data_IF_968339997810
#
_entry.id   IF_968339997810
#
_cell.length_a   1.000
_cell.length_b   1.000
_cell.length_c   1.000
_cell.angle_alpha   90.00
_cell.angle_beta   90.00
_cell.angle_gamma   90.00
#
_symmetry.space_group_name_H-M   'P 1'
#
loop_
_entity.id
_entity.type
_entity.pdbx_description
1 polymer ?
#
# COMPACT_ATOMS: atom_id res chain seq x y z
N UNK A 1 -27.60 -12.61 21.26
CA UNK A 1 -27.64 -12.10 19.81
C UNK A 1 -26.93 -12.16 18.57
N UNK A 2 -28.14 -12.22 17.64
CA UNK A 2 -27.03 -13.18 16.26
C UNK A 2 -25.80 -12.15 15.64
N UNK A 3 -24.65 -13.20 15.72
CA UNK A 3 -23.26 -12.44 15.08
C UNK A 3 -23.31 -12.18 13.65
N UNK A 4 -23.25 -10.70 13.39
CA UNK A 4 -23.20 -10.28 12.20
C UNK A 4 -22.04 -10.88 11.67
N UNK A 5 -21.06 -11.72 12.03
CA UNK A 5 -19.30 -11.81 11.50
C UNK A 5 -19.21 -12.19 10.38
N UNK A 6 -19.97 -13.24 9.73
CA UNK A 6 -19.38 -13.65 8.21
C UNK A 6 -19.69 -12.80 7.44
N UNK A 7 -20.69 -12.12 7.79
CA UNK A 7 -21.56 -11.23 6.53
C UNK A 7 -21.16 -10.20 6.37
N UNK A 8 -21.18 -9.55 7.36
CA UNK A 8 -19.54 -8.17 7.59
C UNK A 8 -18.51 -8.05 7.08
N UNK A 9 -17.37 -9.32 7.74
CA UNK A 9 -16.12 -9.59 6.93
C UNK A 9 -16.35 -9.76 5.80
N UNK A 10 -17.21 -10.36 4.79
CA UNK A 10 -17.43 -10.58 3.29
C UNK A 10 -17.51 -9.48 2.73
N UNK A 11 -18.46 -8.55 3.39
CA UNK A 11 -18.96 -7.05 2.48
C UNK A 11 -17.35 -6.36 2.61
N UNK A 12 -16.70 -6.20 3.88
CA UNK A 12 -15.28 -5.47 3.90
C UNK A 12 -14.56 -5.90 3.33
N UNK A 13 -13.75 -7.26 3.36
CA UNK A 13 -12.88 -7.66 2.51
C UNK A 13 -13.20 -7.61 0.75
N UNK A 14 -14.31 -7.77 0.58
CA UNK A 14 -14.61 -7.23 -0.72
C UNK A 14 -14.48 -5.45 -1.18
N UNK A 15 -14.93 -4.88 -0.14
CA UNK A 15 -14.90 -3.24 0.09
C UNK A 15 -13.73 -2.89 -0.54
N UNK A 16 -12.44 -3.35 0.59
CA UNK A 16 -10.98 -3.52 0.35
C UNK A 16 -10.77 -3.95 -0.56
N UNK A 17 -10.99 -5.00 -1.12
CA UNK A 17 -10.25 -5.34 -2.43
C UNK A 17 -10.74 -4.20 -3.65
N UNK A 18 -11.70 -4.12 -4.07
CA UNK A 18 -11.92 -2.84 -4.63
C UNK A 18 -11.61 -1.99 -4.51
N UNK A 19 -11.04 -1.40 -3.43
CA UNK A 19 -10.05 0.08 -3.31
C UNK A 19 -9.21 -0.48 -3.40
N UNK A 20 -8.91 -1.55 -3.26
CA UNK A 20 -7.21 -1.59 -3.74
C UNK A 20 -7.17 -2.29 -5.31
N UNK A 21 -8.27 -2.24 -6.40
CA UNK A 21 -8.30 -2.41 -7.75
C UNK A 21 -8.22 -0.83 -7.89
N UNK A 22 -8.82 0.08 -7.33
CA UNK A 22 -9.03 1.67 -7.68
C UNK A 22 -7.65 2.24 -7.55
N UNK A 23 -6.35 1.56 -6.66
CA UNK A 23 -5.41 2.12 -6.08
C UNK A 23 -4.34 2.05 -7.48
N UNK A 24 -4.94 0.91 -7.76
CA UNK A 24 -3.61 0.12 -9.29
C UNK A 24 -4.53 0.38 -10.32
N UNK A 25 -5.46 0.61 -10.39
CA UNK A 25 -5.94 0.54 -11.66
C UNK A 25 -5.30 2.09 -13.05
N UNK A 26 -4.92 3.26 -12.25
CA UNK A 26 -4.25 3.86 -13.24
C UNK A 26 -2.96 3.08 -13.51
N UNK A 27 -1.58 2.72 -12.53
CA UNK A 27 -0.82 1.96 -12.35
C UNK A 27 -0.91 1.04 -13.36
N UNK A 28 -1.84 0.15 -13.31
CA UNK A 28 -1.45 -0.87 -14.04
C UNK A 28 -1.99 -0.55 -15.82
N UNK A 29 -2.67 0.56 -16.03
CA UNK A 29 -3.09 0.97 -17.37
C UNK A 29 -1.97 2.17 -18.11
N UNK A 30 -1.14 2.34 -17.02
CA UNK A 30 0.28 3.18 -17.27
C UNK A 30 0.70 3.16 -18.85
N UNK A 31 0.63 1.23 -19.33
CA UNK A 31 1.42 1.04 -20.80
C UNK A 31 0.46 1.88 -21.47
N UNK A 32 -0.75 1.67 -21.55
CA UNK A 32 -1.50 2.22 -22.58
C UNK A 32 -2.44 3.69 -22.33
N UNK A 33 -2.07 4.26 -21.45
CA UNK A 33 -2.94 5.47 -20.57
C UNK A 33 -2.08 7.11 -21.85
N UNK A 34 -0.95 7.47 -22.29
CA UNK A 34 -0.23 8.14 -23.10
C UNK A 34 -0.75 7.84 -24.10
N UNK A 35 -1.47 6.83 -25.08
CA UNK A 35 -2.19 7.21 -26.30
C UNK A 35 -3.32 7.47 -26.11
N UNK A 36 -4.48 7.07 -24.66
CA UNK A 36 -5.93 7.86 -24.67
C UNK A 36 -5.33 9.19 -24.20
N UNK A 37 -4.81 10.07 -23.16
CA UNK A 37 -5.02 11.07 -22.90
C UNK A 37 -3.85 11.99 -23.35
N UNK A 38 -2.76 11.71 -24.73
CA UNK A 38 -1.96 12.69 -25.28
C UNK A 38 -0.76 12.87 -24.39
N UNK A 39 -0.23 12.57 -23.10
CA UNK A 39 0.72 12.64 -21.78
C UNK A 39 1.54 11.61 -21.88
N UNK A 40 2.17 12.55 -21.74
CA UNK A 40 4.49 11.53 -21.03
C UNK A 40 3.82 10.71 -19.55
N UNK A 41 4.74 10.41 -19.60
CA UNK A 41 4.54 9.30 -17.83
C UNK A 41 4.93 10.24 -16.61
N UNK A 42 5.43 11.68 -16.81
CA UNK A 42 5.56 12.36 -16.05
C UNK A 42 4.06 13.11 -15.49
N UNK A 43 3.24 13.49 -16.50
CA UNK A 43 1.82 13.67 -16.06
C UNK A 43 1.42 12.63 -15.72
N UNK A 44 1.56 11.21 -16.37
CA UNK A 44 1.06 10.05 -15.07
C UNK A 44 1.30 10.29 -13.80
N UNK A 45 2.65 10.53 -13.69
CA UNK A 45 3.62 10.21 -12.54
C UNK A 45 2.74 11.70 -11.74
N UNK A 46 2.69 13.09 -12.20
CA UNK A 46 2.15 13.40 -11.37
C UNK A 46 0.96 13.46 -10.55
N UNK A 47 -0.18 12.81 -11.79
CA UNK A 47 -1.71 12.52 -11.55
C UNK A 47 -1.51 11.35 -9.79
N UNK A 48 -0.64 10.49 -9.74
CA UNK A 48 -0.38 9.60 -9.03
C UNK A 48 -0.10 10.48 -7.54
N UNK A 49 1.25 11.14 -7.84
CA UNK A 49 1.19 12.00 -6.62
C UNK A 49 0.04 13.05 -6.04
N UNK A 50 -0.77 13.72 -6.88
CA UNK A 50 -1.91 13.91 -6.79
C UNK A 50 -2.42 12.89 -5.58
N UNK A 51 -3.13 11.72 -6.18
CA UNK A 51 -4.12 10.37 -5.28
C UNK A 51 -3.22 10.71 -4.17
N UNK A 52 -1.78 10.38 -4.02
CA UNK A 52 -1.08 10.04 -2.61
C UNK A 52 -1.38 11.14 -1.68
N UNK A 53 -0.75 12.60 -2.14
CA UNK A 53 -1.00 13.49 -1.10
C UNK A 53 -2.35 14.15 -1.12
N UNK A 54 -3.52 13.62 -1.98
CA UNK A 54 -4.93 13.90 -1.16
C UNK A 54 -5.19 13.20 -0.56
N UNK A 55 -5.04 11.81 -0.59
CA UNK A 55 -5.28 10.53 0.59
C UNK A 55 -4.39 10.73 2.02
N UNK A 56 -3.35 11.32 1.95
CA UNK A 56 -2.36 11.59 3.00
C UNK A 56 -3.50 12.34 3.58
N UNK A 57 -3.86 13.47 3.37
CA UNK A 57 -4.43 15.00 3.72
C UNK A 57 -5.49 15.00 4.35
N UNK A 58 -6.10 13.91 3.56
CA UNK A 58 -7.24 13.75 4.43
C UNK A 58 -8.02 12.63 5.53
N UNK A 59 -6.60 12.07 5.22
CA UNK A 59 -6.89 10.78 5.89
C UNK A 59 -7.33 10.86 7.59
N UNK A 60 -6.65 11.70 8.34
CA UNK A 60 -7.11 12.42 9.28
C UNK A 60 -8.59 12.55 9.70
N UNK A 61 -8.69 13.88 9.09
CA UNK A 61 -10.28 14.08 8.78
C UNK A 61 -11.47 13.65 8.92
N UNK A 62 -11.00 12.23 7.88
CA UNK A 62 -12.10 11.21 7.88
C UNK A 62 -12.28 10.42 8.22
N UNK A 63 -10.94 10.21 9.50
CA UNK A 63 -10.99 9.23 10.52
C UNK A 63 -12.20 10.03 11.49
N UNK A 64 -11.80 11.38 11.72
CA UNK A 64 -13.41 12.04 12.39
C UNK A 64 -14.62 12.06 12.00
N UNK A 65 -14.43 11.95 10.50
CA UNK A 65 -15.85 11.93 9.78
C UNK A 65 -16.64 10.66 10.19
N UNK A 66 -15.50 9.63 9.81
CA UNK A 66 -16.33 8.01 10.41
C UNK A 66 -16.80 8.19 11.63
N UNK A 67 -15.88 8.88 12.89
CA UNK A 67 -16.85 8.66 14.51
C UNK A 67 -17.78 9.13 14.34
N UNK A 68 -17.94 10.40 13.80
CA UNK A 68 -19.21 11.24 13.60
C UNK A 68 -20.43 10.86 12.91
N UNK A 69 -19.79 10.94 11.39
CA UNK A 69 -21.36 10.36 10.61
C UNK A 69 -21.36 8.93 10.33
N UNK A 70 -20.38 7.86 10.99
CA UNK A 70 -20.75 6.35 11.51
C UNK A 70 -19.88 6.09 9.79
N UNK A 71 -19.48 5.34 10.00
CA UNK A 71 -18.53 4.37 9.31
C UNK A 71 -18.87 3.76 8.46
N UNK A 72 -20.18 3.42 7.91
CA UNK A 72 -20.78 2.38 6.67
C UNK A 72 -21.34 3.46 5.59
N UNK A 73 -21.43 4.62 6.49
CA UNK A 73 -22.30 6.05 5.60
C UNK A 73 -21.34 6.59 5.06
N UNK A 74 -19.80 6.71 5.80
CA UNK A 74 -18.47 7.41 5.00
C UNK A 74 -18.10 6.74 4.13
N UNK A 75 -18.35 5.55 4.55
CA UNK A 75 -17.79 3.79 3.42
C UNK A 75 -18.34 4.16 2.27
N UNK A 76 -19.76 4.11 2.02
CA UNK A 76 -20.57 4.52 1.00
C UNK A 76 -20.27 5.27 -0.12
N UNK A 77 -20.05 6.68 0.46
CA UNK A 77 -19.38 8.06 0.19
C UNK A 77 -18.52 7.64 -0.61
N UNK A 78 -16.89 7.40 0.00
CA UNK A 78 -15.84 6.83 -0.41
C UNK A 78 -16.24 6.05 -1.57
N UNK A 79 -16.83 4.97 -1.71
CA UNK A 79 -17.12 4.04 -2.58
C UNK A 79 -17.76 4.71 -4.29
N UNK A 80 -18.31 5.56 -3.98
CA UNK A 80 -19.25 6.28 -4.91
C UNK A 80 -18.45 7.42 -5.56
N UNK A 81 -17.88 8.05 -4.84
CA UNK A 81 -16.60 9.01 -4.83
C UNK A 81 -15.54 8.49 -5.74
N UNK A 82 -14.80 7.34 -5.54
CA UNK A 82 -14.62 6.66 -6.24
C UNK A 82 -14.97 5.81 -7.68
N UNK A 83 -16.00 5.54 -7.37
CA UNK A 83 -16.53 4.99 -8.77
C UNK A 83 -16.83 6.12 -9.74
N UNK A 84 -17.42 7.48 -9.39
CA UNK A 84 -17.39 8.76 -10.04
C UNK A 84 -16.26 9.20 -10.71
N UNK A 85 -15.08 9.01 -9.94
CA UNK A 85 -13.89 9.70 -10.42
C UNK A 85 -13.27 8.95 -11.43
N UNK A 86 -13.77 7.14 -11.93
CA UNK A 86 -13.35 6.33 -12.83
C UNK A 86 -14.28 6.55 -14.21
N UNK A 87 -15.79 7.11 -13.75
CA UNK A 87 -16.68 7.13 -15.14
C UNK A 87 -16.48 8.60 -15.60
N UNK A 88 -16.08 9.92 -14.75
CA UNK A 88 -15.68 11.01 -15.17
C UNK A 88 -14.51 10.99 -16.45
N UNK A 89 -12.87 10.12 -15.53
CA UNK A 89 -11.98 9.90 -16.97
C UNK A 89 -12.40 9.27 -17.71
N UNK A 90 -13.41 7.99 -17.69
CA UNK A 90 -13.84 7.06 -19.01
C UNK A 90 -14.32 8.11 -20.17
N UNK A 91 -15.62 8.92 -19.31
CA UNK A 91 -16.42 9.88 -19.76
C UNK A 91 -15.80 10.84 -21.27
N UNK A 92 -14.60 11.54 -20.79
CA UNK A 92 -14.05 12.56 -21.12
C UNK A 92 -12.58 12.38 -20.40
N UNK A 93 -11.96 11.34 -21.38
CA UNK A 93 -9.98 11.64 -21.05
C UNK A 93 -9.30 12.71 -22.12
N UNK A 94 -8.31 13.02 -20.41
CA UNK A 94 -7.68 14.43 -20.91
C UNK A 94 -6.60 14.55 -19.55
N UNK A 95 -5.80 15.16 -19.55
CA UNK A 95 -5.06 15.48 -18.65
C UNK A 95 -5.26 16.27 -17.27
N UNK A 96 -6.31 17.42 -17.20
CA UNK A 96 -7.38 17.91 -16.34
C UNK A 96 -8.09 17.24 -15.62
N UNK A 97 -8.97 16.20 -16.80
CA UNK A 97 -9.89 15.61 -15.82
C UNK A 97 -8.80 14.52 -15.13
N UNK A 98 -7.85 14.12 -15.40
CA UNK A 98 -6.84 12.72 -15.10
C UNK A 98 -6.84 13.61 -13.47
N UNK A 99 -5.85 14.71 -13.52
CA UNK A 99 -5.60 15.37 -12.02
C UNK A 99 -6.80 15.50 -11.25
N UNK A 100 -8.15 15.74 -11.68
CA UNK A 100 -9.26 15.83 -10.99
C UNK A 100 -10.09 14.46 -10.48
N UNK A 101 -9.95 13.42 -11.23
CA UNK A 101 -9.68 12.45 -11.12
C UNK A 101 -9.34 11.58 -10.15
N UNK A 102 -8.17 11.53 -10.10
CA UNK A 102 -7.19 11.09 -9.36
C UNK A 102 -7.02 12.10 -7.79
N UNK A 103 -7.50 13.24 -7.61
CA UNK A 103 -7.66 13.77 -6.55
C UNK A 103 -8.88 12.81 -6.22
N UNK A 104 -10.12 12.95 -6.48
CA UNK A 104 -11.16 12.25 -6.20
C UNK A 104 -11.12 10.58 -5.41
N UNK A 105 -10.31 10.41 -6.46
CA UNK A 105 -10.03 8.86 -6.19
C UNK A 105 -8.97 8.91 -4.84
N UNK A 106 -8.45 9.83 -4.79
CA UNK A 106 -7.47 9.97 -3.35
C UNK A 106 -8.17 10.46 -2.06
N UNK A 107 -8.91 11.55 -2.31
CA UNK A 107 -9.85 11.67 -1.32
C UNK A 107 -10.78 10.24 -1.04
N UNK A 108 -11.61 9.59 -1.80
CA UNK A 108 -12.20 8.66 -1.36
C UNK A 108 -11.51 7.46 -0.74
N UNK A 109 -9.89 7.38 -1.22
CA UNK A 109 -8.75 6.38 -0.45
C UNK A 109 -8.86 6.81 0.99
N UNK A 110 -8.60 7.86 1.12
CA UNK A 110 -8.26 8.43 2.57
C UNK A 110 -9.44 7.93 3.70
N UNK A 111 -10.86 7.32 2.65
CA UNK A 111 -11.89 6.88 3.44
C UNK A 111 -11.90 5.41 3.81
N UNK A 112 -11.03 4.53 3.25
CA UNK A 112 -11.23 3.03 3.21
C UNK A 112 -10.38 2.27 4.33
N UNK A 113 -9.38 2.73 5.17
CA UNK A 113 -8.90 2.06 6.02
C UNK A 113 -9.59 2.63 7.62
N UNK A 114 -9.82 4.01 7.40
CA UNK A 114 -10.39 4.44 8.94
C UNK A 114 -12.17 3.84 8.96
N UNK A 115 -12.70 3.93 8.15
CA UNK A 115 -14.30 2.85 7.39
C UNK A 115 -13.97 1.72 8.34
N UNK A 116 -12.82 1.08 7.46
CA UNK A 116 -13.53 -0.73 7.54
C UNK A 116 -12.61 -0.76 8.85
N UNK A 117 -11.52 -0.67 9.75
CA UNK A 117 -11.10 -1.23 10.77
C UNK A 117 -11.99 -0.16 11.69
N UNK A 118 -12.87 0.15 11.54
CA UNK A 118 -14.11 0.67 12.32
C UNK A 118 -15.18 0.47 12.27
N UNK A 119 -15.50 -0.45 11.38
CA UNK A 119 -16.32 -1.21 10.82
C UNK A 119 -16.37 -2.78 11.42
N UNK A 120 -14.58 -3.41 11.15
CA UNK A 120 -14.42 -4.65 11.72
C UNK A 120 -14.29 -4.90 13.45
N UNK A 121 -13.79 -3.63 14.00
CA UNK A 121 -13.39 -3.67 15.50
C UNK A 121 -14.57 -3.54 15.78
N UNK A 122 -16.36 -2.97 15.78
CA UNK A 122 -17.25 -2.81 16.72
C UNK A 122 -17.83 -4.07 16.02
N UNK A 123 -17.53 -4.75 14.60
CA UNK A 123 -18.96 -5.89 14.13
C UNK A 123 -18.32 -7.46 14.60
N UNK A 124 -16.94 -7.09 14.81
CA UNK A 124 -16.40 -8.76 15.01
C UNK A 124 -15.83 -9.04 16.12
N UNK A 125 -16.35 -10.19 16.77
CA UNK A 125 -16.67 -10.62 18.48
C UNK A 125 -14.67 -10.70 17.86
N UNK A 126 -14.16 -10.05 19.66
CA UNK A 126 -12.57 -9.94 19.63
C UNK A 126 -11.80 -10.90 19.45
N UNK A 127 -11.90 -12.41 19.93
CA UNK A 127 -11.52 -13.25 19.73
C UNK A 127 -10.79 -13.90 18.23
N UNK A 128 -11.65 -13.16 17.36
CA UNK A 128 -11.23 -13.19 15.76
C UNK A 128 -10.96 -12.13 15.27
N UNK A 129 -11.15 -11.21 15.66
CA UNK A 129 -10.73 -10.02 15.14
C UNK A 129 -9.31 -10.28 14.37
N UNK A 130 -7.99 -10.60 15.28
CA UNK A 130 -6.70 -10.79 14.12
C UNK A 130 -7.37 -11.45 13.17
N UNK A 131 -7.89 -12.41 13.12
CA UNK A 131 -7.97 -13.54 11.58
C UNK A 131 -8.95 -12.59 10.82
N UNK A 132 -10.08 -11.63 11.53
CA UNK A 132 -10.48 -10.88 10.37
C UNK A 132 -9.50 -9.65 9.45
N UNK A 133 -9.04 -8.92 10.56
CA UNK A 133 -7.98 -7.86 9.69
C UNK A 133 -6.87 -9.21 8.60
N UNK A 134 -6.33 -9.91 9.18
CA UNK A 134 -5.52 -10.99 7.89
C UNK A 134 -6.63 -11.17 6.51
N UNK A 135 -7.61 -11.46 7.07
CA UNK A 135 -8.61 -11.87 5.95
C UNK A 135 -8.43 -10.61 4.43
N UNK A 136 -9.26 -9.24 5.41
CA UNK A 136 -9.27 -7.91 5.49
C UNK A 136 -8.09 -7.61 4.48
N UNK A 137 -6.65 -7.24 5.07
CA UNK A 137 -5.62 -7.04 4.33
C UNK A 137 -5.08 -7.90 3.06
N UNK A 138 -5.06 -9.34 3.15
CA UNK A 138 -5.15 -10.68 1.38
C UNK A 138 -6.35 -9.88 0.79
N UNK A 139 -7.08 -9.07 1.24
CA UNK A 139 -8.43 -9.40 0.33
C UNK A 139 -7.75 -8.42 -0.59
N UNK A 140 -7.39 -6.63 0.23
CA UNK A 140 -6.55 -5.64 -0.55
C UNK A 140 -5.28 -6.54 -1.08
N UNK A 141 -4.46 -6.80 -1.10
CA UNK A 141 -3.27 -7.66 -1.49
C UNK A 141 -4.08 -8.53 -2.97
N UNK A 142 -4.67 -8.74 -3.10
CA UNK A 142 -5.64 -9.64 -4.48
C UNK A 142 -5.97 -9.06 -4.85
N UNK A 143 -7.00 -8.01 -4.52
CA UNK A 143 -7.08 -6.67 -5.08
C UNK A 143 -6.23 -6.06 -6.18
N UNK A 144 -5.07 -5.81 -5.50
CA UNK A 144 -3.82 -4.94 -6.48
C UNK A 144 -3.57 -5.97 -6.97
N UNK A 145 -3.13 -7.32 -6.85
CA UNK A 145 -2.49 -8.35 -7.82
C UNK A 145 -3.34 -8.59 -9.20
N UNK A 146 -4.73 -8.74 -8.95
CA UNK A 146 -5.26 -9.28 -10.44
C UNK A 146 -5.45 -7.71 -10.70
N UNK A 147 -5.59 -6.74 -10.45
CA UNK A 147 -6.07 -5.56 -11.56
C UNK A 147 -5.32 -5.32 -12.72
N UNK A 148 -3.84 -6.06 -12.88
CA UNK A 148 -2.83 -5.73 -14.04
C UNK A 148 -3.69 -6.43 -15.42
N UNK A 149 -3.66 -7.87 -14.46
CA UNK A 149 -4.28 -8.91 -15.30
C UNK A 149 -5.69 -8.43 -16.25
N UNK A 150 -6.44 -8.33 -14.95
CA UNK A 150 -7.98 -7.60 -15.82
C UNK A 150 -8.06 -6.72 -15.98
N UNK A 151 -7.44 -5.63 -15.96
CA UNK A 151 -7.58 -4.32 -16.67
C UNK A 151 -7.00 -4.03 -17.91
N UNK A 152 -5.51 -4.53 -18.04
CA UNK A 152 -4.90 -4.55 -19.54
C UNK A 152 -5.64 -5.63 -20.74
N UNK A 153 -6.02 -6.85 -19.75
CA UNK A 153 -7.16 -7.31 -20.61
C UNK A 153 -8.50 -7.04 -21.25
N UNK A 154 -9.34 -6.28 -20.27
CA UNK A 154 -10.06 -5.22 -20.65
C UNK A 154 -9.76 -4.29 -21.52
N UNK A 155 -8.86 -3.57 -21.28
CA UNK A 155 -7.89 -2.54 -22.61
C UNK A 155 -7.53 -2.88 -23.77
N UNK A 156 -7.08 -4.30 -24.14
CA UNK A 156 -6.77 -4.84 -24.98
C UNK A 156 -8.12 -5.06 -25.80
N UNK A 157 -9.43 -6.42 -24.72
CA UNK A 157 -10.61 -5.94 -25.64
C UNK A 157 -11.23 -5.09 -26.28
N UNK A 158 -11.91 -4.14 -25.43
CA UNK A 158 -12.77 -3.47 -25.36
C UNK A 158 -12.11 -1.76 -25.35
N UNK A 159 -11.11 -1.90 -25.45
CA UNK A 159 -10.21 -0.40 -25.31
C UNK A 159 -10.13 0.27 -23.97
N UNK A 160 -8.85 1.26 -23.55
CA UNK A 160 -8.72 1.47 -22.54
C UNK A 160 -9.70 2.55 -21.66
N UNK A 161 -10.70 3.37 -22.44
CA UNK A 161 -12.14 3.48 -21.84
C UNK A 161 -12.86 2.91 -21.15
N UNK A 162 -13.04 1.77 -22.23
CA UNK A 162 -13.78 0.45 -21.04
C UNK A 162 -13.12 0.17 -19.53
N UNK A 163 -11.35 0.15 -20.21
CA UNK A 163 -11.06 -0.54 -18.74
C UNK A 163 -11.73 0.44 -17.52
N UNK A 164 -11.58 1.75 -17.75
CA UNK A 164 -11.77 2.65 -16.89
C UNK A 164 -13.22 2.81 -16.35
N UNK A 165 -14.23 2.87 -17.10
CA UNK A 165 -15.39 2.58 -16.75
C UNK A 165 -15.93 1.40 -16.14
N UNK A 166 -14.69 -0.13 -16.36
CA UNK A 166 -14.90 -1.33 -15.40
C UNK A 166 -14.66 -0.83 -14.45
N UNK A 167 -13.90 -0.17 -13.76
CA UNK A 167 -13.01 0.40 -12.32
C UNK A 167 -14.64 1.03 -11.75
N UNK A 168 -15.05 2.10 -12.54
CA UNK A 168 -16.40 2.32 -11.63
C UNK A 168 -17.47 1.71 -11.24
N UNK A 169 -17.68 0.08 -12.46
CA UNK A 169 -18.31 -0.99 -11.91
C UNK A 169 -17.94 -1.56 -10.84
N UNK A 170 -17.03 -1.85 -11.25
CA UNK A 170 -15.91 -2.50 -9.00
C UNK A 170 -16.62 -1.71 -8.26
N UNK A 171 -16.26 -0.47 -8.46
CA UNK A 171 -17.09 0.45 -6.80
C UNK A 171 -18.23 0.43 -7.01
N UNK A 172 -19.15 0.59 -8.00
CA UNK A 172 -20.51 0.52 -7.85
C UNK A 172 -21.27 -1.17 -6.91
N UNK A 173 -20.37 -2.23 -7.60
CA UNK A 173 -20.77 -3.44 -7.06
C UNK A 173 -20.67 -3.24 -5.61
N UNK A 174 -19.16 -3.30 -5.31
CA UNK A 174 -18.72 -2.92 -3.73
C UNK A 174 -19.83 -2.15 -3.09
N UNK A 175 -20.71 -0.52 -3.82
CA UNK A 175 -21.39 0.43 -3.01
C UNK A 175 -22.34 -1.03 -2.70
N UNK A 176 -23.01 -1.54 -3.44
CA UNK A 176 -24.25 -2.04 -4.11
C UNK A 176 -24.05 -3.73 -2.42
N UNK A 177 -22.70 -4.04 -2.71
CA UNK A 177 -22.40 -5.16 -1.57
C UNK A 177 -22.75 -4.29 -0.12
N UNK A 178 -22.41 -3.15 0.19
CA UNK A 178 -22.64 -3.10 1.39
C UNK A 178 -23.07 -2.23 1.72
N UNK A 179 -24.50 -1.94 0.89
CA UNK A 179 -25.61 -1.71 1.15
C UNK A 179 -27.04 -2.68 1.84
N UNK A 180 -26.16 -3.69 1.48
CA UNK A 180 -27.41 -5.06 1.50
C UNK A 180 -27.19 -4.81 3.64
N UNK A 181 -28.51 -5.02 3.82
CA UNK A 181 -28.60 -5.16 5.52
C UNK A 181 -27.62 -6.54 5.70
N UNK A 182 -26.55 -6.01 6.44
CA UNK A 182 -26.45 -7.30 7.04
C UNK A 182 -27.16 -7.65 8.77
N UNK A 183 -27.19 -8.96 9.10
CA UNK A 183 -27.65 -9.09 10.05
C UNK A 183 -26.49 -8.52 11.72
N UNK A 184 -27.07 -7.74 12.15
CA UNK A 184 -26.41 -6.89 12.97
C UNK A 184 -26.66 -5.77 13.59
N UNK A 185 -27.33 -4.97 13.98
CA UNK A 185 -27.61 -3.98 14.86
C UNK A 185 -25.99 -3.18 14.77
N UNK A 186 -25.94 -2.46 13.84
CA UNK A 186 -24.70 -1.27 14.43
C UNK A 186 -25.46 -0.19 15.22
N UNK A 187 -25.26 -0.82 16.45
CA UNK A 187 -25.03 0.71 17.71
C UNK A 187 -23.82 1.17 17.42
N UNK A 188 -23.85 2.46 16.70
CA UNK A 188 -22.64 3.13 16.96
C UNK A 188 -22.72 3.41 18.53
N UNK A 189 -21.25 2.75 18.70
CA UNK A 189 -20.81 2.68 20.23
C UNK A 189 -20.50 4.37 20.20
N UNK A 190 -21.64 4.82 21.38
CA UNK A 190 -21.12 6.16 21.97
C UNK A 190 -19.36 6.32 21.81
N UNK A 191 -19.48 7.01 22.02
CA UNK A 191 -17.89 7.56 22.19
C UNK A 191 -17.64 7.03 23.74
N UNK A 192 -17.15 6.27 23.90
CA UNK A 192 -16.31 5.50 25.40
C UNK A 192 -16.30 7.27 26.28
N UNK A 193 -17.40 7.19 27.31
CA UNK A 193 -17.33 8.21 28.09
C UNK A 193 -15.98 8.09 28.65
N UNK A 194 -15.00 10.04 28.63
CA UNK A 194 -13.57 9.69 29.07
C UNK A 194 -13.36 9.22 30.32
N UNK A 195 -14.68 8.94 31.46
CA UNK A 195 -14.14 8.36 32.48
C UNK A 195 -13.44 6.68 32.78
N UNK A 196 -13.46 6.01 31.59
CA UNK A 196 -13.18 4.38 32.22
C UNK A 196 -11.73 4.18 31.68
N UNK A 197 -11.12 4.90 31.35
CA UNK A 197 -9.99 5.00 31.40
C UNK A 197 -9.19 5.46 32.76
N UNK A 198 -8.97 3.95 33.28
CA UNK A 198 -7.77 4.23 34.78
C UNK A 198 -6.99 5.40 34.66
N UNK A 199 -6.65 6.18 35.71
CA UNK A 199 -5.74 7.35 35.83
C UNK A 199 -4.89 7.19 34.37
N UNK A 200 -4.63 8.23 33.66
CA UNK A 200 -3.91 8.34 32.56
C UNK A 200 -2.01 8.46 33.26
N UNK A 201 -1.50 7.60 33.18
CA UNK A 201 0.13 7.10 33.59
C UNK A 201 0.17 8.63 32.90
N UNK A 202 1.03 9.57 33.73
CA UNK A 202 2.02 10.68 33.67
C UNK A 202 1.93 11.66 32.39
N UNK A 203 0.97 12.82 32.16
CA UNK A 203 0.83 13.62 31.65
C UNK A 203 2.19 14.13 31.28
N UNK A 204 3.54 13.84 30.95
CA UNK A 204 4.73 13.68 29.87
C UNK A 204 4.54 14.08 29.16
N UNK A 205 4.83 15.13 28.35
CA UNK A 205 4.86 15.92 26.64
C UNK A 205 5.61 14.43 26.09
N UNK A 206 5.10 13.26 25.48
CA UNK A 206 5.49 12.29 24.55
C UNK A 206 6.57 13.04 23.84
N UNK A 207 7.83 12.76 23.53
CA UNK A 207 8.49 13.66 22.55
C UNK A 207 8.50 12.27 21.38
N UNK A 208 7.62 12.33 20.24
CA UNK A 208 7.57 11.86 19.31
C UNK A 208 8.58 12.39 18.15
N UNK A 209 9.32 13.36 18.06
CA UNK A 209 10.16 13.39 17.35
C UNK A 209 11.44 13.27 17.73
N UNK A 210 12.06 12.00 17.47
CA UNK A 210 12.90 11.68 17.98
C UNK A 210 13.85 11.04 16.69
N UNK A 211 15.09 11.16 16.79
CA UNK A 211 15.92 10.57 15.88
C UNK A 211 15.66 9.45 15.35
N UNK A 212 15.44 8.36 15.72
CA UNK A 212 14.91 7.04 16.28
C UNK A 212 13.61 6.93 14.65
N UNK A 213 12.68 7.77 15.52
CA UNK A 213 11.48 7.95 14.40
C UNK A 213 11.54 8.40 13.05
N UNK A 214 12.56 9.50 13.03
CA UNK A 214 13.33 10.10 11.87
C UNK A 214 13.67 9.11 11.04
N UNK A 215 14.69 8.23 11.23
CA UNK A 215 15.28 7.01 10.76
C UNK A 215 14.31 5.91 10.46
N UNK A 216 13.22 6.14 10.97
CA UNK A 216 12.02 4.97 10.27
C UNK A 216 10.97 5.41 9.36
N UNK A 217 11.27 6.73 9.67
CA UNK A 217 10.28 7.47 8.36
C UNK A 217 11.24 7.39 6.79
N UNK A 218 12.28 7.53 7.19
CA UNK A 218 13.27 7.71 5.90
C UNK A 218 13.42 6.01 5.23
N UNK A 219 13.57 5.12 6.30
CA UNK A 219 12.80 3.89 5.87
C UNK A 219 11.83 3.34 5.42
N UNK A 220 10.88 3.63 5.57
CA UNK A 220 9.28 3.70 4.68
C UNK A 220 9.98 4.93 3.47
N UNK A 221 9.89 6.24 3.37
CA UNK A 221 9.96 6.49 1.89
C UNK A 221 11.02 5.79 1.03
N UNK A 222 12.47 4.90 1.68
CA UNK A 222 12.92 4.25 0.84
C UNK A 222 12.25 2.73 0.63
N UNK A 223 11.73 2.40 1.46
CA UNK A 223 10.62 1.03 1.19
C UNK A 223 9.83 1.46 0.36
N UNK A 224 9.09 2.55 0.18
CA UNK A 224 8.26 2.50 -0.79
C UNK A 224 8.65 3.22 -1.91
N UNK A 225 9.65 3.92 -2.19
CA UNK A 225 10.55 4.38 -3.65
C UNK A 225 11.20 2.76 -4.10
N UNK A 226 11.21 1.68 -3.37
CA UNK A 226 12.40 0.34 -3.87
C UNK A 226 11.09 0.09 -4.55
N UNK A 227 9.82 -0.37 -3.99
CA UNK A 227 8.96 -1.33 -4.12
C UNK A 227 7.89 -0.53 -5.35
N UNK A 228 7.41 0.56 -5.22
CA UNK A 228 6.51 1.62 -5.95
C UNK A 228 7.31 1.39 -7.39
N UNK A 229 8.19 1.72 -7.41
CA UNK A 229 9.32 1.46 -9.06
C UNK A 229 8.69 0.58 -10.00
N UNK A 230 9.09 -1.02 -8.92
CA UNK A 230 8.91 -1.96 -9.82
C UNK A 230 6.89 -2.34 -9.84
N UNK A 231 5.89 -1.86 -8.66
CA UNK A 231 4.78 -1.86 -8.66
C UNK A 231 4.05 -1.13 -9.93
N UNK A 232 4.54 -0.15 -10.23
CA UNK A 232 3.46 0.71 -10.93
C UNK A 232 3.97 0.87 -11.93
N UNK A 233 5.45 0.89 -12.43
CA UNK A 233 6.10 1.35 -13.47
C UNK A 233 7.03 0.05 -14.49
N UNK A 234 7.24 -1.12 -13.64
CA UNK A 234 7.77 -2.23 -14.43
C UNK A 234 7.25 -2.44 -15.46
N UNK A 235 5.75 -2.78 -15.88
CA UNK A 235 5.14 -3.32 -17.24
C UNK A 235 5.62 -1.96 -18.18
N UNK A 236 5.15 -0.65 -17.76
CA UNK A 236 5.69 -0.16 -18.79
C UNK A 236 7.29 0.21 -19.68
N UNK A 237 8.48 -0.60 -18.22
CA UNK A 237 9.78 -0.18 -18.43
C UNK A 237 10.21 -1.39 -19.17
N UNK A 238 9.63 -2.72 -18.92
CA UNK A 238 10.10 -3.78 -19.76
C UNK A 238 9.21 -3.99 -21.14
N UNK A 239 8.13 -2.82 -21.16
CA UNK A 239 7.96 -3.17 -22.87
C UNK A 239 8.51 -1.88 -23.43
N UNK A 240 8.70 -1.23 -22.77
CA UNK A 240 10.00 0.25 -23.85
C UNK A 240 10.99 -0.22 -23.52
N UNK A 241 12.01 -0.67 -22.76
CA UNK A 241 13.56 -0.77 -22.78
C UNK A 241 13.85 -2.48 -23.13
N UNK A 242 13.03 -3.54 -22.72
CA UNK A 242 13.28 -4.61 -23.12
C UNK A 242 12.54 -5.11 -24.46
N UNK A 243 12.16 -4.80 -24.80
CA UNK A 243 10.83 -5.20 -25.83
C UNK A 243 9.77 -5.97 -25.98
N UNK A 244 9.82 -6.41 -24.25
CA UNK A 244 9.26 -7.66 -24.17
C UNK A 244 6.91 -7.04 -24.48
N UNK A 245 6.79 -8.34 -24.50
CA UNK A 245 5.01 -8.17 -25.29
C UNK A 245 3.96 -8.15 -23.81
N UNK A 246 2.91 -7.12 -24.27
CA UNK A 246 2.55 -6.37 -22.71
C UNK A 246 1.65 -7.64 -21.78
N UNK A 247 1.83 -8.98 -22.54
CA UNK A 247 1.80 -10.40 -21.78
C UNK A 247 2.21 -10.51 -21.07
N UNK A 248 3.40 -10.71 -21.38
CA UNK A 248 4.93 -11.35 -20.06
C UNK A 248 5.22 -10.14 -19.39
N UNK A 249 5.33 -8.73 -19.66
CA UNK A 249 5.24 -7.93 -18.67
C UNK A 249 4.04 -7.90 -17.68
N UNK A 250 2.97 -7.75 -17.93
CA UNK A 250 1.83 -7.76 -17.21
C UNK A 250 2.02 -9.92 -16.54
N UNK A 251 2.41 -10.73 -17.14
CA UNK A 251 2.24 -11.77 -15.97
C UNK A 251 3.65 -11.57 -14.69
N UNK A 252 4.90 -11.35 -15.17
CA UNK A 252 5.65 -10.81 -14.49
C UNK A 252 5.54 -9.97 -13.31
N UNK A 253 4.42 -8.64 -13.77
CA UNK A 253 4.02 -7.87 -12.10
C UNK A 253 3.00 -8.69 -11.69
N UNK A 254 2.21 -8.90 -12.61
CA UNK A 254 0.79 -10.32 -11.69
C UNK A 254 2.00 -11.25 -10.69
N UNK A 255 2.69 -11.91 -11.14
CA UNK A 255 3.73 -12.73 -10.26
C UNK A 255 4.42 -12.22 -9.04
N UNK A 256 4.86 -10.97 -8.97
CA UNK A 256 5.41 -10.27 -8.05
C UNK A 256 4.76 -9.76 -6.88
N UNK A 257 3.21 -9.16 -7.34
CA UNK A 257 2.07 -8.33 -6.65
C UNK A 257 1.43 -9.74 -5.87
N UNK A 258 1.65 -11.25 -6.10
CA UNK A 258 0.45 -12.35 -5.69
C UNK A 258 1.69 -13.05 -4.69
N UNK A 259 3.27 -12.78 -5.15
CA UNK A 259 3.84 -13.54 -4.18
C UNK A 259 4.31 -12.21 -3.30
N UNK A 260 4.55 -11.25 -3.24
CA UNK A 260 4.43 -9.81 -1.96
C UNK A 260 3.05 -10.54 -0.77
N UNK A 261 1.88 -10.99 -1.66
CA UNK A 261 0.97 -10.96 -0.74
C UNK A 261 1.34 -12.37 0.19
N UNK A 262 1.71 -13.34 -0.50
CA UNK A 262 2.26 -14.63 0.38
C UNK A 262 3.08 -14.33 1.12
N UNK A 263 3.91 -13.40 0.69
CA UNK A 263 5.65 -13.05 1.53
C UNK A 263 5.01 -12.56 2.66
N UNK A 264 4.46 -11.66 2.58
CA UNK A 264 3.61 -11.14 3.97
C UNK A 264 3.29 -11.85 4.96
N UNK A 265 2.20 -13.37 4.21
CA UNK A 265 1.67 -14.60 5.77
C UNK A 265 3.20 -14.59 5.67
N UNK A 266 4.39 -15.54 5.03
CA UNK A 266 5.32 -15.92 5.72
C UNK A 266 6.07 -15.44 6.49
N UNK A 267 6.37 -13.73 5.89
CA UNK A 267 6.90 -12.71 6.91
C UNK A 267 6.18 -12.67 8.21
N UNK A 268 5.13 -12.79 8.71
CA UNK A 268 4.29 -12.70 9.79
C UNK A 268 4.71 -13.78 10.74
N UNK A 269 4.59 -15.19 10.32
CA UNK A 269 5.11 -15.92 10.95
C UNK A 269 7.05 -16.48 10.82
N UNK A 270 7.59 -15.51 10.41
CA UNK A 270 9.04 -15.47 10.25
C UNK A 270 9.17 -14.39 11.68
N UNK A 271 8.37 -13.59 11.19
CA UNK A 271 8.50 -11.98 12.43
C UNK A 271 7.98 -12.59 14.16
N UNK A 272 6.93 -13.36 14.14
CA UNK A 272 6.66 -13.99 15.37
C UNK A 272 7.73 -15.07 16.02
N UNK A 273 9.09 -15.86 15.21
CA UNK A 273 9.99 -16.52 15.55
C UNK A 273 11.32 -15.79 15.95
N UNK A 274 11.47 -14.81 15.22
CA UNK A 274 12.85 -13.85 15.53
C UNK A 274 12.61 -12.62 16.28
N UNK A 275 13.77 -12.34 16.98
CA UNK A 275 14.09 -11.11 17.89
C UNK A 275 15.21 -10.26 16.45
N UNK A 276 15.39 -10.72 15.41
CA UNK A 276 16.56 -9.90 14.73
C UNK A 276 15.63 -9.66 13.47
N UNK A 277 14.77 -8.68 13.70
CA UNK A 277 13.86 -8.07 12.64
C UNK A 277 14.44 -7.51 11.50
N UNK A 278 15.29 -6.58 12.24
CA UNK A 278 16.78 -5.70 10.82
C UNK A 278 17.18 -6.83 10.23
N UNK A 279 17.49 -7.51 11.04
CA UNK A 279 18.35 -8.65 10.04
C UNK A 279 17.53 -9.58 8.98
N UNK A 280 16.60 -10.31 9.18
CA UNK A 280 15.80 -10.51 8.30
C UNK A 280 14.94 -9.22 7.43
N UNK A 281 15.01 -8.11 7.51
CA UNK A 281 14.51 -7.49 6.85
C UNK A 281 15.61 -7.16 5.83
N UNK A 282 16.98 -7.28 6.15
CA UNK A 282 18.16 -6.20 5.21
C UNK A 282 18.68 -7.56 4.25
N UNK A 283 18.47 -9.11 5.07
CA UNK A 283 18.76 -10.11 4.10
C UNK A 283 17.64 -10.15 2.84
N UNK A 284 16.49 -10.25 3.50
CA UNK A 284 15.52 -10.42 2.24
C UNK A 284 15.46 -9.06 1.14
N UNK A 285 15.96 -7.84 1.88
CA UNK A 285 16.25 -6.71 0.74
C UNK A 285 17.21 -6.92 -0.25
N UNK A 286 18.42 -7.37 0.12
CA UNK A 286 19.98 -7.59 -0.19
C UNK A 286 19.40 -9.09 -1.29
N UNK A 287 18.54 -9.61 -0.76
CA UNK A 287 18.36 -10.90 -1.86
C UNK A 287 17.56 -10.02 -2.73
N UNK A 288 16.75 -9.45 -2.91
CA UNK A 288 15.48 -8.94 -3.86
C UNK A 288 16.62 -7.72 -4.43
N UNK A 289 17.51 -6.81 -3.90
CA UNK A 289 18.28 -5.82 -4.85
C UNK A 289 19.15 -6.84 -5.91
N UNK A 290 19.32 -8.04 -5.31
CA UNK A 290 20.44 -8.36 -6.46
C UNK A 290 19.58 -9.25 -7.65
N UNK A 291 18.38 -9.78 -7.79
CA UNK A 291 17.25 -10.17 -8.13
C UNK A 291 17.08 -9.28 -8.68
N UNK A 292 16.59 -8.25 -8.46
CA UNK A 292 16.41 -6.56 -9.48
C UNK A 292 17.23 -6.57 -10.08
N UNK A 293 18.37 -6.53 -9.87
CA UNK A 293 19.37 -6.23 -10.97
C UNK A 293 20.11 -6.57 -11.77
N UNK A 294 19.51 -8.52 -11.83
CA UNK A 294 19.31 -9.14 -13.16
C UNK A 294 18.21 -8.55 -13.68
N UNK A 295 17.29 -8.56 -13.36
CA UNK A 295 16.35 -7.64 -14.57
C UNK A 295 16.31 -6.64 -15.44
N UNK A 296 17.20 -4.96 -13.93
CA UNK A 296 17.92 -4.07 -14.73
C UNK A 296 18.77 -4.70 -15.63
N UNK A 297 19.59 -5.86 -16.04
CA UNK A 297 20.54 -5.79 -16.85
C UNK A 297 19.88 -6.57 -18.48
N UNK A 298 18.38 -6.50 -18.29
CA UNK A 298 17.68 -7.37 -19.35
C UNK A 298 18.14 -9.14 -20.73
N UNK A 299 18.78 -9.35 -19.32
CA UNK A 299 18.85 -10.79 -19.51
C UNK A 299 18.02 -12.07 -19.50
N UNK A 300 16.96 -11.09 -18.94
CA UNK A 300 16.02 -12.17 -18.42
C UNK A 300 14.39 -12.15 -19.26
N UNK A 301 13.89 -13.19 -19.46
CA UNK A 301 12.73 -13.37 -21.03
C UNK A 301 11.80 -14.60 -20.53
N UNK A 302 10.20 -14.48 -20.91
CA UNK A 302 9.57 -15.41 -20.35
C UNK A 302 9.49 -15.91 -19.26
N UNK A 303 9.16 -17.19 -18.86
CA UNK A 303 8.79 -17.85 -17.72
C UNK A 303 10.41 -17.24 -16.49
N UNK A 304 11.97 -17.14 -17.24
CA UNK A 304 12.47 -16.85 -15.99
C UNK A 304 12.18 -15.19 -15.36
N UNK A 305 11.43 -14.41 -16.33
CA UNK A 305 11.29 -13.15 -15.79
C UNK A 305 10.39 -13.31 -14.74
N UNK A 306 9.09 -13.97 -14.75
CA UNK A 306 7.67 -14.32 -13.97
C UNK A 306 8.76 -14.60 -12.70
N UNK A 307 9.18 -15.85 -12.51
CA UNK A 307 9.91 -16.72 -12.03
C UNK A 307 10.85 -15.88 -10.76
N UNK A 308 11.65 -14.91 -11.70
CA UNK A 308 12.57 -13.99 -10.92
C UNK A 308 11.69 -12.79 -10.57
N UNK A 309 10.45 -12.03 -11.17
CA UNK A 309 9.85 -11.17 -10.57
C UNK A 309 8.91 -11.13 -9.10
N UNK A 310 8.34 -12.79 -9.45
CA UNK A 310 7.72 -13.70 -8.17
C UNK A 310 8.59 -13.50 -7.04
N UNK A 311 9.88 -14.38 -7.12
CA UNK A 311 10.68 -14.16 -6.09
C UNK A 311 10.93 -12.54 -5.62
N UNK A 312 10.99 -11.42 -6.07
CA UNK A 312 11.76 -10.00 -5.87
C UNK A 312 10.25 -9.83 -4.83
N UNK A 313 8.83 -10.05 -5.39
CA UNK A 313 7.81 -10.23 -4.92
C UNK A 313 7.90 -10.76 -3.43
N UNK A 314 7.88 -11.92 -3.38
CA UNK A 314 7.76 -12.72 -1.90
C UNK A 314 8.82 -12.24 -0.86
N UNK A 315 10.07 -11.73 -1.33
CA UNK A 315 11.16 -11.24 -0.52
C UNK A 315 10.72 -9.73 0.13
N UNK A 316 10.29 -9.47 -0.86
CA UNK A 316 9.95 -7.44 -0.61
C UNK A 316 8.38 -7.40 0.96
N UNK A 317 7.66 -8.91 0.27
CA UNK A 317 6.70 -9.16 1.00
C UNK A 317 7.00 -9.60 2.64
N UNK A 318 7.62 -10.36 2.84
CA UNK A 318 8.14 -11.25 3.40
C UNK A 318 8.86 -9.80 4.90
N UNK A 319 9.00 -8.69 4.21
CA UNK A 319 9.57 -7.85 5.05
C UNK A 319 8.49 -6.45 5.79
N UNK A 320 7.47 -6.86 5.57
CA UNK A 320 6.35 -6.07 6.00
C UNK A 320 5.95 -5.85 7.47
N UNK A 321 5.90 -7.74 8.26
CA UNK A 321 5.30 -7.67 9.54
C UNK A 321 7.13 -7.14 10.39
N UNK A 322 8.17 -7.34 9.45
CA UNK A 322 9.41 -7.34 10.53
C UNK A 322 9.67 -5.54 10.29
N UNK A 323 9.47 -4.79 9.73
CA UNK A 323 9.08 -3.73 9.65
C UNK A 323 8.46 -3.18 10.22
N UNK A 324 7.40 -3.28 10.78
CA UNK A 324 5.86 -2.77 11.68
C UNK A 324 6.55 -3.36 13.11
N UNK A 325 7.12 -4.34 13.30
CA UNK A 325 7.82 -4.90 14.57
C UNK A 325 8.95 -3.65 15.07
N UNK A 326 9.66 -2.84 13.92
CA UNK A 326 10.70 -2.24 14.32
C UNK A 326 10.43 -0.57 14.46
N UNK A 327 9.00 -0.65 13.90
CA UNK A 327 8.07 0.79 14.51
C UNK A 327 7.46 0.37 15.96
N UNK A 328 7.13 -0.54 16.21
CA UNK A 328 6.81 -0.73 17.20
C UNK A 328 7.64 -0.84 18.46
N UNK A 329 8.80 -1.80 18.35
CA UNK A 329 10.05 -1.36 19.29
C UNK A 329 10.35 0.08 19.80
N UNK A 330 10.47 0.99 18.51
CA UNK A 330 10.91 2.41 18.71
C UNK A 330 9.52 3.24 19.77
N UNK A 331 8.12 2.89 19.54
CA UNK A 331 7.49 3.62 20.29
C UNK A 331 7.29 4.13 21.26
N UNK A 332 7.22 5.29 21.90
CA UNK A 332 7.51 5.34 23.85
C UNK A 332 5.52 4.22 24.01
N UNK A 333 5.90 3.84 25.62
CA UNK A 333 4.70 3.02 25.49
C UNK A 333 3.31 3.94 25.92
N UNK A 334 1.94 3.58 25.19
CA UNK A 334 0.88 4.19 25.05
C UNK A 334 0.91 5.30 24.00
N UNK A 335 1.65 5.70 22.99
CA UNK A 335 1.89 6.58 21.98
C UNK A 335 2.17 5.82 20.33
N UNK A 336 1.85 3.78 20.68
CA UNK A 336 2.56 3.35 19.39
C UNK A 336 1.46 3.61 18.08
N UNK A 337 0.15 4.49 18.14
CA UNK A 337 -0.47 4.87 17.46
C UNK A 337 0.05 5.73 16.56
N UNK A 338 0.24 6.96 17.68
CA UNK A 338 0.97 8.03 16.72
C UNK A 338 2.15 7.85 16.19
N UNK A 339 3.03 7.00 16.65
CA UNK A 339 4.48 6.83 16.09
C UNK A 339 4.13 5.97 14.64
N UNK A 340 3.13 5.18 14.96
CA UNK A 340 2.66 4.59 13.34
C UNK A 340 2.26 5.35 12.35
N UNK A 341 1.54 6.21 13.17
CA UNK A 341 0.57 7.46 11.89
C UNK A 341 1.92 8.34 10.95
N UNK A 342 3.28 8.78 12.13
CA UNK A 342 3.67 9.45 11.80
C UNK A 342 5.24 9.02 11.01
N UNK A 343 5.47 7.60 11.19
CA UNK A 343 6.23 6.91 10.24
C UNK A 343 5.74 6.89 9.07
N UNK A 344 4.61 5.85 9.30
CA UNK A 344 3.76 5.69 7.85
C UNK A 344 3.79 7.10 6.97
N UNK A 345 3.48 8.75 7.31
CA UNK A 345 3.93 9.39 6.55
C UNK A 345 4.94 9.49 5.36
N UNK A 346 5.91 8.45 5.82
CA UNK A 346 7.13 7.98 4.86
C UNK A 346 6.61 7.71 3.47
N UNK A 347 5.86 6.55 3.44
CA UNK A 347 5.09 5.93 2.39
C UNK A 347 4.36 6.83 1.49
N UNK A 348 3.59 8.15 2.10
CA UNK A 348 2.93 8.76 1.50
C UNK A 348 4.10 10.30 1.08
N UNK A 349 5.51 10.81 1.56
CA UNK A 349 6.13 11.33 0.81
C UNK A 349 6.82 10.19 -0.35
N UNK A 350 7.16 9.03 -0.10
CA UNK A 350 7.98 8.27 -1.29
C UNK A 350 7.07 7.97 -2.87
N UNK A 351 5.13 8.27 -2.26
CA UNK A 351 4.36 7.96 -2.92
C UNK A 351 4.01 9.20 -3.49
N UNK A 352 4.39 10.00 -3.41
CA UNK A 352 4.36 11.21 -4.21
C UNK A 352 5.53 11.68 -5.17
N UNK A 353 6.70 11.43 -4.20
CA UNK A 353 7.87 11.95 -5.66
C UNK A 353 8.33 10.98 -6.37
N UNK A 354 8.23 9.77 -6.09
CA UNK A 354 8.19 8.69 -6.81
C UNK A 354 7.98 8.56 -8.08
N UNK A 355 6.43 8.14 -8.19
CA UNK A 355 5.60 8.14 -9.77
C UNK A 355 6.25 9.26 -10.56
N UNK A 356 6.59 10.33 -9.87
CA UNK A 356 7.24 11.51 -11.10
C UNK A 356 8.59 11.39 -11.49
N UNK A 357 9.73 10.71 -10.31
CA UNK A 357 10.82 10.32 -10.69
C UNK A 357 10.80 9.29 -11.90
N UNK A 358 10.16 8.51 -11.63
CA UNK A 358 9.85 7.42 -12.56
C UNK A 358 9.14 7.52 -13.73
N UNK A 359 8.21 8.17 -14.00
CA UNK A 359 7.69 9.04 -14.93
C UNK A 359 8.83 9.82 -15.37
N UNK A 360 9.41 10.40 -15.17
CA UNK A 360 10.67 11.19 -16.00
C UNK A 360 11.64 10.35 -16.65
N UNK A 361 12.14 9.46 -16.08
CA UNK A 361 12.49 8.20 -16.41
C UNK A 361 11.98 7.45 -17.58
N UNK A 362 11.26 7.25 -17.33
CA UNK A 362 10.66 6.59 -18.91
C UNK A 362 10.64 7.74 -19.59
N UNK A 363 10.47 9.03 -19.95
CA UNK A 363 9.66 10.04 -20.72
C UNK A 363 11.19 10.42 -21.37
N UNK A 364 12.78 10.51 -20.00
CA UNK A 364 13.44 10.28 -21.10
C UNK A 364 14.13 8.54 -21.55
N UNK A 365 13.29 7.92 -22.02
CA UNK A 365 14.02 6.91 -22.59
C UNK A 365 14.72 6.18 -21.96
N UNK A 366 15.27 6.08 -19.85
CA UNK A 366 15.83 5.23 -19.34
C UNK A 366 15.06 3.96 -18.66
N UNK A 367 14.50 3.01 -19.36
CA UNK A 367 13.13 2.58 -18.59
C UNK A 367 13.81 1.22 -17.65
N UNK A 368 15.65 0.68 -17.73
CA UNK A 368 15.99 0.05 -16.99
C UNK A 368 16.13 1.06 -15.79
N UNK A 369 16.21 2.37 -15.73
CA UNK A 369 16.36 3.28 -14.75
C UNK A 369 15.68 3.07 -13.62
N UNK A 370 14.14 2.99 -13.55
CA UNK A 370 13.01 2.26 -12.97
C UNK A 370 13.81 0.91 -11.79
N UNK A 371 14.38 0.03 -12.65
CA UNK A 371 14.82 -1.05 -12.01
C UNK A 371 16.35 -1.22 -11.44
N UNK A 372 16.73 -0.31 -11.93
CA UNK A 372 18.04 0.63 -11.01
C UNK A 372 17.73 1.11 -10.00
N UNK A 373 16.94 2.25 -9.73
CA UNK A 373 16.97 2.86 -8.92
C UNK A 373 15.63 2.19 -7.86
N UNK A 374 15.35 1.36 -8.43
CA UNK A 374 15.00 0.20 -7.25
C UNK A 374 15.46 -0.62 -6.43
N UNK A 375 17.06 -1.05 -7.29
CA UNK A 375 18.03 -1.77 -6.53
C UNK A 375 18.61 -0.38 -5.81
N UNK A 376 18.80 0.23 -6.08
CA UNK A 376 19.50 1.75 -5.44
C UNK A 376 18.84 1.38 -4.13
N UNK A 377 17.59 1.92 -3.69
CA UNK A 377 16.50 2.07 -2.26
C UNK A 377 16.61 1.00 -2.03
N UNK A 378 16.87 0.15 -2.39
CA UNK A 378 16.76 -1.50 -1.66
C UNK A 378 17.74 -1.35 -0.95
N UNK A 379 19.13 -1.09 -1.99
CA UNK A 379 20.70 -0.99 -1.25
C UNK A 379 20.70 0.14 0.44
N UNK A 380 20.25 0.96 -0.10
CA UNK A 380 19.82 2.48 0.70
C UNK A 380 19.20 1.67 2.08
N UNK A 381 18.21 0.85 1.69
CA UNK A 381 17.69 0.74 3.16
C UNK A 381 17.78 -0.53 3.79
N UNK A 382 18.62 -1.71 3.20
CA UNK A 382 19.29 -2.76 3.73
C UNK A 382 20.72 -1.92 4.77
N UNK A 383 21.37 -1.02 3.78
CA UNK A 383 22.17 0.11 4.71
C UNK A 383 22.08 0.26 6.01
N UNK A 384 20.77 1.28 5.92
CA UNK A 384 20.11 1.92 6.84
C UNK A 384 19.65 0.98 7.94
N UNK A 385 18.82 -0.07 7.82
CA UNK A 385 18.46 -0.93 8.38
C UNK A 385 19.49 -1.86 9.28
N UNK A 386 20.31 -2.35 8.48
CA UNK A 386 21.93 -2.55 9.38
C UNK A 386 22.50 -1.78 10.22
N UNK A 387 22.85 -0.42 9.81
CA UNK A 387 23.53 1.13 10.76
C UNK A 387 22.52 0.78 12.19
N UNK A 388 20.98 1.06 11.85
CA UNK A 388 20.25 0.87 12.92
C UNK A 388 20.45 0.03 14.07
N UNK A 389 20.40 -1.71 13.25
CA UNK A 389 20.61 -2.77 14.36
C UNK A 389 22.22 -2.64 14.91
N UNK A 390 23.57 -2.45 14.88
CA UNK A 390 24.27 -1.94 15.32
C UNK A 390 24.18 -0.97 16.20
N UNK A 391 23.89 0.66 15.94
CA UNK A 391 23.07 0.87 17.30
C UNK A 391 23.08 0.42 18.28
N UNK A 392 21.83 0.18 18.17
CA UNK A 392 20.64 -0.96 18.81
C UNK A 392 21.52 -1.63 19.68
N UNK A 393 22.34 -2.64 18.66
CA UNK A 393 22.94 -4.05 19.78
C UNK A 393 24.55 -3.01 20.59
N UNK A 394 25.30 -1.83 20.05
CA UNK A 394 25.93 -1.15 21.27
C UNK A 394 25.08 -0.52 21.97
N UNK A 395 24.65 0.38 22.22
CA UNK A 395 23.27 0.69 23.08
C UNK A 395 22.82 -0.27 24.16
N UNK A 396 22.80 -1.43 23.77
CA UNK A 396 22.09 -2.56 24.71
C UNK A 396 23.61 -2.93 25.17
N UNK A 397 24.71 -3.13 24.57
CA UNK A 397 26.27 -3.89 25.36
C UNK A 397 26.24 -2.71 26.71
N UNK A 398 26.37 -1.37 26.05
CA UNK A 398 27.06 -0.36 26.68
C UNK A 398 25.83 -0.03 28.45
N UNK A 399 24.68 -0.45 28.60
CA UNK A 399 23.72 -0.68 29.28
C UNK A 399 24.16 -1.66 29.81
N UNK A 400 24.08 -3.09 29.38
CA UNK A 400 24.56 -3.96 30.69
C UNK A 400 25.44 -3.67 31.44
N UNK A 401 27.21 -3.08 30.53
CA UNK A 401 28.05 -2.90 31.13
C UNK A 401 28.41 -1.71 32.54
N UNK A 402 27.17 -0.56 32.16
CA UNK A 402 26.47 0.42 33.39
C UNK A 402 25.89 -0.24 34.55
N UNK A 403 25.14 -1.23 34.18
CA UNK A 403 24.04 -1.82 35.22
C UNK A 403 24.99 -3.03 36.02
N UNK A 404 26.13 -3.16 35.62
CA UNK A 404 26.87 -4.33 36.27
C UNK A 404 28.10 -3.78 37.13
N UNK A 405 28.54 -2.48 36.75
CA UNK A 405 29.10 -1.61 37.88
C UNK A 405 28.14 -0.77 38.97
#
# INVERSE_FOLDING_TARGET
MPHAGPKLLTQIAAVHFVSHVHIMLIPALLPVLPGLLGVGFVELGVALAVFNIVSALVQAPLGYAVDHYGARKVLKAGLLLGSLSFVLLAASPGYAVLLVAMAMAGLANGVYHPADYALLANGIEPARLGRSFSIHTFAGFLGSAVTPAVFLGIAAALGTRAALAAGAVFGVAALLLISIPGSGVYRVARPANKQDTGPAAATGRVRLFTPMIGVLTVLFILLNLSTSAIEKFSVAALVQGQGLTLAWANAALTAFLLSSAAGVLCGGALADRTRRHGLVAALAFALAAALTALVALGLLQGWALVVVLGAIGLLTGVIAPSRDMLVKAAAPPGAEGKTFGLVSTGFNIGGAIGPVAFGWMLDQRLPNGIFIASVVFMLLTVLLTLAQEMYSARRRATKQLAGAL
#
